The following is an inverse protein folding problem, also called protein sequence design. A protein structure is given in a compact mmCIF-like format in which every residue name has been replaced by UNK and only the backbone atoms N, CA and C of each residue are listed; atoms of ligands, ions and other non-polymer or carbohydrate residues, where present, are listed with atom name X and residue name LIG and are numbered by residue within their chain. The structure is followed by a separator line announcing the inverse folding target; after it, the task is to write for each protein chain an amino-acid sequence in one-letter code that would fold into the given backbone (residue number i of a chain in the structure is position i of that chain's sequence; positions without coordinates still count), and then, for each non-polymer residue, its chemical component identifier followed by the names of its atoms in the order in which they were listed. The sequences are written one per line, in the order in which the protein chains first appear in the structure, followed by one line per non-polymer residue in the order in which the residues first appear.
data_IF_772697679516
#
_entry.id   IF_772697679516
#
_cell.length_a   1.000
_cell.length_b   1.000
_cell.length_c   1.000
_cell.angle_alpha   90.00
_cell.angle_beta   90.00
_cell.angle_gamma   90.00
#
_symmetry.space_group_name_H-M   'P 1'
#
loop_
_entity.id
_entity.type
_entity.pdbx_description
1 polymer ?
#
# COMPACT_ATOMS: atom_id res chain seq x y z
N UNK A 1 22.30 -0.12 21.03
CA UNK A 1 22.57 0.94 19.51
C UNK A 1 21.01 0.95 19.42
N UNK A 2 20.44 2.12 19.15
CA UNK A 2 19.25 2.74 18.23
C UNK A 2 19.21 2.05 17.21
N UNK A 3 17.90 1.50 16.66
CA UNK A 3 17.62 0.69 15.73
C UNK A 3 17.68 2.05 14.37
N UNK A 4 18.03 1.35 13.37
CA UNK A 4 18.26 2.24 12.08
C UNK A 4 17.20 2.06 10.93
N UNK A 5 16.89 3.49 10.52
CA UNK A 5 15.54 3.30 9.21
C UNK A 5 17.02 3.46 8.06
N UNK A 6 16.44 2.30 7.53
CA UNK A 6 17.04 2.29 5.94
C UNK A 6 15.65 2.38 4.60
N UNK A 7 16.07 3.54 4.05
CA UNK A 7 15.32 3.22 2.93
C UNK A 7 15.92 3.19 1.78
N UNK A 8 14.90 1.85 1.46
CA UNK A 8 15.83 1.34 -0.01
C UNK A 8 14.99 1.94 -1.34
N UNK A 9 15.39 2.32 -2.26
CA UNK A 9 14.62 3.06 -3.43
C UNK A 9 14.66 4.76 -2.98
N UNK A 10 15.95 5.30 -2.32
CA UNK A 10 15.37 6.49 -1.88
C UNK A 10 15.64 7.66 -2.69
N UNK A 11 16.25 7.02 -4.29
CA UNK A 11 16.43 7.85 -5.26
C UNK A 11 14.84 8.01 -5.90
N UNK A 12 13.94 6.99 -6.04
CA UNK A 12 12.96 7.38 -6.58
C UNK A 12 11.79 8.28 -6.45
N UNK A 13 11.17 8.89 -6.93
CA UNK A 13 10.22 9.53 -6.23
C UNK A 13 9.18 9.58 -4.61
N UNK A 14 8.99 8.28 -4.34
CA UNK A 14 8.14 8.34 -3.09
C UNK A 14 9.35 8.01 -2.55
N UNK A 15 10.23 7.09 -2.58
CA UNK A 15 11.73 6.99 -1.40
C UNK A 15 12.01 8.15 -1.08
N UNK A 16 12.36 9.14 -2.14
CA UNK A 16 12.98 11.00 -1.77
C UNK A 16 12.02 11.41 -0.91
N UNK A 17 11.10 11.48 -1.25
CA UNK A 17 9.79 12.59 -0.37
C UNK A 17 9.38 11.65 1.01
N UNK A 18 10.01 9.99 1.46
CA UNK A 18 9.98 10.04 1.98
C UNK A 18 11.45 10.28 3.32
N UNK A 19 12.25 10.29 2.47
CA UNK A 19 13.42 10.45 3.44
C UNK A 19 13.18 12.09 3.63
N UNK A 20 12.78 12.81 3.23
CA UNK A 20 12.61 14.38 3.10
C UNK A 20 12.22 14.53 4.71
N UNK A 21 10.73 13.38 4.67
CA UNK A 21 9.80 13.71 5.57
C UNK A 21 10.80 12.69 6.69
N UNK A 22 10.72 11.81 6.57
CA UNK A 22 11.70 11.42 8.17
C UNK A 22 12.41 12.88 8.48
N UNK A 23 13.78 13.05 7.54
CA UNK A 23 14.42 14.19 8.45
C UNK A 23 13.59 15.67 8.70
N UNK A 24 12.61 15.66 8.31
CA UNK A 24 11.55 16.84 8.84
C UNK A 24 11.37 16.72 10.34
N UNK A 25 10.75 15.50 10.47
CA UNK A 25 10.51 15.05 11.45
C UNK A 25 11.87 14.48 12.44
N UNK A 26 12.56 14.57 12.50
CA UNK A 26 14.12 14.54 13.15
C UNK A 26 14.83 13.71 13.22
N UNK A 27 14.36 12.17 12.25
CA UNK A 27 15.43 11.16 11.88
C UNK A 27 16.29 11.54 10.97
N UNK A 28 17.43 10.34 11.01
CA UNK A 28 18.58 10.32 9.80
C UNK A 28 18.41 8.93 9.60
N UNK A 29 17.94 8.78 8.41
CA UNK A 29 17.68 7.47 7.96
C UNK A 29 19.16 7.09 7.10
N UNK A 30 19.31 6.00 6.77
CA UNK A 30 20.16 5.46 6.03
C UNK A 30 19.25 5.43 4.44
N UNK A 31 19.94 6.16 3.59
CA UNK A 31 19.59 6.32 2.14
C UNK A 31 19.92 5.15 1.07
N UNK A 32 19.58 4.10 0.79
CA UNK A 32 20.06 3.01 -0.06
C UNK A 32 19.31 3.09 -1.58
N UNK A 33 19.73 2.54 -2.41
CA UNK A 33 19.96 2.51 -3.65
C UNK A 33 21.00 2.23 -5.17
N UNK A 34 20.58 1.85 -6.65
CA UNK A 34 21.79 1.63 -7.11
C UNK A 34 22.71 2.57 -7.54
N UNK A 35 22.40 3.91 -7.11
CA UNK A 35 23.16 4.65 -7.64
C UNK A 35 24.10 5.87 -6.79
N UNK A 36 25.30 5.33 -6.78
CA UNK A 36 26.27 6.02 -6.08
C UNK A 36 26.11 7.90 -5.75
N UNK A 37 26.27 8.14 -7.45
CA UNK A 37 26.00 9.28 -7.00
C UNK A 37 24.85 10.01 -6.59
N UNK A 38 23.82 9.77 -7.24
CA UNK A 38 22.35 10.22 -6.77
C UNK A 38 21.65 10.06 -5.42
N UNK A 39 22.92 8.81 -4.66
CA UNK A 39 22.55 9.28 -3.06
C UNK A 39 23.50 10.11 -2.32
N UNK A 40 24.57 10.01 -2.77
CA UNK A 40 25.66 10.95 -2.26
C UNK A 40 24.85 12.76 -2.59
N UNK A 41 24.24 12.99 -4.05
CA UNK A 41 23.29 13.99 -3.84
C UNK A 41 22.29 14.18 -2.84
N UNK A 42 21.60 13.05 -3.07
CA UNK A 42 20.20 13.68 -2.09
C UNK A 42 20.98 13.60 -0.64
N UNK A 43 22.29 12.55 -0.27
CA UNK A 43 22.63 12.50 1.26
C UNK A 43 23.00 14.24 1.48
N UNK A 44 23.83 15.04 0.44
CA UNK A 44 24.34 16.23 0.46
C UNK A 44 23.00 17.27 1.09
N UNK A 45 22.61 17.24 -0.17
CA UNK A 45 20.53 17.69 0.40
C UNK A 45 19.90 17.86 1.72
N UNK A 46 20.30 16.52 2.25
CA UNK A 46 19.44 16.16 3.66
C UNK A 46 20.60 16.06 4.32
N UNK A 47 21.75 17.00 4.68
CA UNK A 47 22.37 17.26 5.80
C UNK A 47 23.46 16.41 5.91
N UNK A 48 23.95 15.75 5.18
CA UNK A 48 24.97 14.67 5.28
C UNK A 48 24.42 13.41 6.05
N UNK A 49 23.51 12.74 5.38
CA UNK A 49 22.68 11.46 5.79
C UNK A 49 24.10 10.45 5.15
N UNK A 50 23.97 8.95 5.96
CA UNK A 50 25.11 8.10 5.58
C UNK A 50 24.25 6.77 3.73
N UNK A 51 25.11 6.57 3.09
CA UNK A 51 24.12 6.14 1.77
C UNK A 51 24.99 4.53 1.96
N UNK A 52 24.04 3.78 1.36
CA UNK A 52 24.58 2.66 1.27
C UNK A 52 23.51 2.04 -0.55
N UNK A 53 25.23 1.94 -1.20
CA UNK A 53 24.59 1.05 -2.82
C UNK A 53 23.71 -0.42 -1.93
N UNK A 54 23.08 -0.76 -2.70
CA UNK A 54 22.18 -1.66 -3.16
C UNK A 54 21.40 -2.06 -4.23
N UNK A 55 21.35 -3.41 -4.87
CA UNK A 55 20.79 -3.51 -6.18
C UNK A 55 19.63 -4.72 -6.03
N UNK A 56 18.95 -4.81 -6.19
CA UNK A 56 17.86 -6.08 -6.16
C UNK A 56 18.61 -7.09 -7.28
N UNK A 57 19.30 -7.05 -7.98
CA UNK A 57 20.00 -7.97 -9.17
C UNK A 57 21.33 -8.10 -8.54
N UNK A 58 21.35 -8.08 -7.50
CA UNK A 58 22.60 -8.39 -6.66
C UNK A 58 22.03 -8.64 -5.05
N UNK A 59 21.52 -9.58 -4.56
CA UNK A 59 20.35 -9.49 -3.63
C UNK A 59 21.39 -9.88 -2.19
N UNK A 60 22.45 -10.03 -2.15
CA UNK A 60 23.36 -10.03 -1.23
C UNK A 60 24.18 -8.63 -0.36
N UNK A 61 23.88 -7.68 -1.48
CA UNK A 61 23.63 -6.45 -1.07
C UNK A 61 22.44 -5.44 -0.72
N UNK A 62 21.96 -6.23 -0.69
CA UNK A 62 19.80 -5.80 -0.23
C UNK A 62 19.56 -6.49 1.40
N UNK A 63 20.67 -7.60 1.70
CA UNK A 63 20.65 -8.16 2.94
C UNK A 63 22.03 -7.32 3.47
N UNK A 64 22.94 -6.60 3.31
CA UNK A 64 24.04 -5.86 3.93
C UNK A 64 23.46 -4.82 4.70
N UNK A 65 21.99 -4.06 4.60
CA UNK A 65 21.69 -3.21 4.72
C UNK A 65 21.27 -3.05 5.77
N UNK A 66 20.46 -3.75 6.48
CA UNK A 66 19.85 -4.34 7.79
C UNK A 66 20.65 -5.29 8.77
N UNK A 67 20.74 -5.12 9.86
CA UNK A 67 20.38 -6.01 11.37
C UNK A 67 19.42 -6.11 11.99
N UNK A 68 19.46 -6.62 12.97
CA UNK A 68 18.36 -6.86 13.63
C UNK A 68 17.49 -5.79 14.41
N UNK A 69 16.73 -5.55 14.19
CA UNK A 69 15.80 -4.70 14.92
C UNK A 69 15.62 -3.16 14.23
N UNK A 70 16.48 -2.96 12.72
CA UNK A 70 16.41 -2.08 12.35
C UNK A 70 15.01 -2.06 11.43
N UNK A 71 14.84 -0.98 10.59
CA UNK A 71 13.53 -1.07 9.76
C UNK A 71 14.75 -0.73 8.41
N UNK A 72 13.54 -1.51 7.49
CA UNK A 72 14.16 -1.79 5.88
C UNK A 72 12.49 -1.43 5.57
N UNK A 73 12.29 0.45 5.02
CA UNK A 73 11.26 0.63 4.27
C UNK A 73 11.89 0.43 2.55
N UNK A 74 10.97 -0.29 1.86
CA UNK A 74 11.00 -0.32 0.57
C UNK A 74 10.07 0.28 0.04
N UNK A 75 10.98 1.30 -1.05
CA UNK A 75 9.83 1.84 -2.03
C UNK A 75 10.68 1.25 -3.81
N UNK A 76 11.24 0.09 -3.81
CA UNK A 76 11.47 -0.47 -4.91
C UNK A 76 10.43 -1.00 -5.33
N UNK A 77 9.88 -0.48 -6.79
CA UNK A 77 8.79 -1.59 -7.65
C UNK A 77 9.51 -1.41 -9.04
N UNK A 78 8.42 -2.10 -9.88
CA UNK A 78 7.58 -2.76 -9.37
C UNK A 78 7.47 -3.98 -8.28
N UNK A 79 6.95 -3.97 -7.46
CA UNK A 79 7.06 -5.03 -6.21
C UNK A 79 7.05 -6.83 -6.47
N UNK A 80 6.03 -7.03 -7.35
CA UNK A 80 6.22 -8.67 -8.39
C UNK A 80 7.29 -8.86 -8.59
N UNK A 81 7.79 -7.85 -9.32
CA UNK A 81 9.05 -8.69 -9.82
C UNK A 81 10.59 -8.19 -8.88
N UNK A 82 10.54 -7.08 -8.16
CA UNK A 82 11.61 -7.14 -7.53
C UNK A 82 11.64 -6.24 -6.06
N UNK A 83 10.33 -6.83 -5.52
CA UNK A 83 9.56 -6.44 -4.15
C UNK A 83 10.53 -7.55 -3.02
N UNK A 84 10.84 -9.18 -3.38
CA UNK A 84 11.41 -10.12 -3.31
C UNK A 84 12.64 -9.58 -2.17
N UNK A 85 13.73 -9.74 -2.62
CA UNK A 85 14.99 -9.54 -2.11
C UNK A 85 14.85 -8.88 -0.77
N UNK A 86 14.28 -7.56 -0.61
CA UNK A 86 13.79 -6.71 0.42
C UNK A 86 13.31 -7.24 1.77
N UNK A 87 12.05 -7.94 1.39
CA UNK A 87 11.10 -8.88 2.31
C UNK A 87 12.00 -10.05 2.99
N UNK A 88 12.84 -10.88 2.02
CA UNK A 88 13.89 -11.62 2.68
C UNK A 88 14.90 -11.20 3.49
N UNK A 89 15.23 -10.17 3.09
CA UNK A 89 16.69 -9.55 3.81
C UNK A 89 16.23 -8.93 4.88
N UNK A 90 14.64 -8.46 5.50
CA UNK A 90 14.27 -8.09 6.15
C UNK A 90 13.91 -9.37 7.28
N UNK A 91 13.61 -10.68 7.02
CA UNK A 91 13.10 -11.48 7.81
C UNK A 91 14.20 -12.39 7.85
N UNK A 92 15.55 -12.55 7.32
CA UNK A 92 16.90 -13.57 7.65
C UNK A 92 17.60 -12.34 8.57
N UNK A 93 17.06 -11.01 8.83
CA UNK A 93 18.11 -10.47 9.40
C UNK A 93 17.30 -9.74 11.00
N UNK A 94 16.17 -10.11 10.81
CA UNK A 94 14.78 -10.02 12.06
C UNK A 94 14.90 -8.65 11.79
N UNK A 95 14.89 -7.77 11.13
CA UNK A 95 14.22 -6.36 10.81
C UNK A 95 13.02 -6.26 10.33
N UNK A 96 12.25 -4.72 11.15
CA UNK A 96 11.11 -4.78 10.36
C UNK A 96 11.03 -4.13 8.95
N UNK A 97 10.22 -4.40 8.44
CA UNK A 97 9.53 -4.42 6.93
C UNK A 97 8.77 -3.15 6.85
N UNK A 98 8.81 -2.73 5.88
CA UNK A 98 7.17 -1.58 5.43
C UNK A 98 7.67 -1.50 4.01
N UNK A 99 6.35 -1.46 3.03
CA UNK A 99 6.56 -1.00 1.94
C UNK A 99 5.32 -0.38 1.43
N UNK A 100 5.54 0.39 0.44
CA UNK A 100 4.33 1.40 -0.25
C UNK A 100 4.17 0.92 -1.56
N UNK A 101 3.72 -0.66 -1.78
CA UNK A 101 3.12 -1.33 -2.97
C UNK A 101 1.89 -0.70 -3.20
N UNK A 102 0.89 -0.52 -4.31
CA UNK A 102 -0.06 -1.10 -4.66
C UNK A 102 -0.59 -2.52 -5.32
N UNK A 103 0.11 -3.18 -5.33
CA UNK A 103 -0.03 -4.23 -6.16
C UNK A 103 -0.33 -5.32 -5.37
N UNK A 104 -1.42 -6.08 -5.79
CA UNK A 104 -2.29 -7.48 -5.26
C UNK A 104 -1.78 -8.45 -5.23
N UNK A 105 -0.92 -8.73 -6.45
CA UNK A 105 -0.59 -9.83 -6.59
C UNK A 105 0.99 -10.03 -5.35
N UNK A 106 1.36 -9.01 -5.10
CA UNK A 106 2.75 -8.81 -4.17
C UNK A 106 1.97 -8.96 -2.64
N UNK A 107 0.63 -7.62 -2.36
CA UNK A 107 0.68 -7.88 -0.91
C UNK A 107 -0.47 -9.26 -1.34
N UNK A 108 -0.71 -10.07 -1.56
CA UNK A 108 -1.21 -11.78 -1.61
C UNK A 108 0.10 -12.86 -1.12
N UNK A 109 1.21 -12.84 -1.96
CA UNK A 109 3.09 -12.69 -1.57
C UNK A 109 3.67 -12.70 -0.53
N UNK A 110 3.18 -11.56 -0.04
CA UNK A 110 3.49 -11.07 1.52
C UNK A 110 2.93 -12.17 2.19
N UNK A 111 1.44 -11.91 2.42
CA UNK A 111 0.74 -12.78 3.66
C UNK A 111 0.76 -13.84 3.24
N UNK A 112 0.74 -14.45 2.19
CA UNK A 112 0.67 -16.25 2.00
C UNK A 112 2.02 -17.10 2.06
N UNK A 113 2.91 -16.37 1.49
CA UNK A 113 4.79 -16.86 1.30
C UNK A 113 5.26 -16.62 2.16
N UNK A 114 5.52 -15.15 2.46
CA UNK A 114 6.25 -14.49 3.37
C UNK A 114 6.19 -14.56 4.83
N UNK A 115 4.56 -14.08 5.00
CA UNK A 115 4.16 -14.09 6.50
C UNK A 115 4.65 -15.23 7.93
N UNK A 116 4.52 -16.42 6.81
CA UNK A 116 5.00 -17.59 7.84
C UNK A 116 6.32 -17.93 8.59
N UNK A 117 7.37 -17.09 6.97
CA UNK A 117 8.90 -17.50 7.21
C UNK A 117 9.22 -16.13 8.24
N UNK A 118 8.44 -14.71 8.36
CA UNK A 118 8.44 -13.22 9.37
C UNK A 118 8.32 -13.94 10.38
N UNK A 119 7.01 -14.70 10.55
CA UNK A 119 6.22 -15.16 11.93
C UNK A 119 7.45 -16.19 12.66
N UNK A 120 7.96 -16.82 12.46
CA UNK A 120 9.03 -17.86 12.78
C UNK A 120 10.47 -17.43 12.70
N UNK A 121 10.62 -16.26 11.90
CA UNK A 121 12.15 -15.56 12.45
C UNK A 121 11.62 -14.03 13.49
N UNK A 122 10.41 -14.53 14.22
CA UNK A 122 10.18 -13.24 14.94
C UNK A 122 10.10 -11.61 14.50
N UNK A 123 9.89 -11.69 13.59
CA UNK A 123 10.01 -10.34 12.37
C UNK A 123 8.53 -10.07 12.24
N UNK A 124 8.22 -8.59 12.34
CA UNK A 124 7.05 -8.05 11.06
C UNK A 124 6.89 -7.76 10.03
N UNK A 125 6.01 -7.89 9.24
CA UNK A 125 5.96 -7.18 7.65
C UNK A 125 5.01 -6.51 7.30
N UNK A 126 4.97 -5.24 7.07
CA UNK A 126 3.92 -4.37 6.86
C UNK A 126 4.05 -4.13 5.39
N UNK A 127 3.31 -5.05 4.53
CA UNK A 127 3.36 -4.23 3.06
C UNK A 127 1.95 -3.18 2.68
N UNK A 128 2.26 -2.68 1.45
CA UNK A 128 1.34 -1.65 1.18
C UNK A 128 0.81 -0.92 2.01
N UNK A 129 1.94 -0.27 3.07
CA UNK A 129 1.58 0.90 4.32
C UNK A 129 1.98 2.04 3.52
N UNK A 130 1.06 2.71 2.19
CA UNK A 130 0.94 3.77 1.86
C UNK A 130 -0.72 4.17 2.24
N UNK A 131 -1.08 5.36 1.00
CA UNK A 131 -2.35 5.66 0.38
C UNK A 131 -2.94 4.00 -0.05
N UNK A 132 -2.37 3.17 -0.81
CA UNK A 132 -3.14 1.77 -0.97
C UNK A 132 -1.82 1.14 0.13
N UNK A 133 -2.71 0.30 1.32
CA UNK A 133 -3.97 1.00 1.33
C UNK A 133 -4.14 0.90 2.97
N UNK A 134 -3.50 1.91 3.87
CA UNK A 134 -3.92 2.11 5.06
C UNK A 134 -4.62 3.09 5.70
N UNK A 135 -5.53 3.78 4.49
CA UNK A 135 -6.61 4.57 4.95
C UNK A 135 -8.05 3.82 5.28
N UNK A 136 -8.06 2.41 4.39
CA UNK A 136 -9.57 1.91 4.10
C UNK A 136 -9.25 0.65 5.24
N UNK A 137 -8.17 0.15 5.53
CA UNK A 137 -8.04 -0.52 6.65
C UNK A 137 -7.55 0.20 7.87
N UNK A 138 -7.55 1.43 8.04
CA UNK A 138 -8.30 2.22 9.40
C UNK A 138 -9.68 2.42 9.14
N UNK A 139 -10.53 3.24 8.03
CA UNK A 139 -11.60 3.21 8.44
C UNK A 139 -12.17 2.02 8.37
N UNK A 140 -12.02 1.29 7.38
CA UNK A 140 -12.79 -0.83 7.61
C UNK A 140 -12.95 -0.57 9.21
N UNK A 141 -11.70 -0.67 10.03
CA UNK A 141 -11.94 -1.33 11.50
C UNK A 141 -12.42 -0.31 12.34
N UNK A 142 -12.39 1.32 11.98
CA UNK A 142 -13.42 1.67 12.90
C UNK A 142 -14.62 1.90 13.04
N UNK A 143 -14.98 1.24 11.46
CA UNK A 143 -17.04 1.09 11.13
C UNK A 143 -16.66 -0.47 11.97
N UNK A 144 -16.40 -1.10 11.20
CA UNK A 144 -16.29 -2.64 12.30
C UNK A 144 -16.62 -2.43 13.25
N UNK A 145 -15.55 -1.52 14.23
CA UNK A 145 -15.42 -1.58 15.72
C UNK A 145 -16.85 -1.27 16.27
N UNK A 146 -17.40 -0.01 15.33
CA UNK A 146 -18.54 0.74 15.97
C UNK A 146 -19.72 -0.09 15.41
N UNK A 147 -19.84 -1.05 14.39
CA UNK A 147 -20.79 -1.84 13.81
C UNK A 147 -21.08 -2.90 14.78
N UNK A 148 -19.78 -3.29 15.76
CA UNK A 148 -20.09 -4.63 16.32
C UNK A 148 -19.83 -6.20 16.02
N UNK A 149 -20.66 -7.20 16.42
CA UNK A 149 -20.74 -8.43 16.00
C UNK A 149 -21.77 -8.64 14.84
N UNK A 150 -22.89 -7.90 14.75
CA UNK A 150 -23.16 -8.31 13.75
C UNK A 150 -22.86 -7.57 12.23
N UNK A 151 -21.97 -6.90 12.17
CA UNK A 151 -21.31 -6.55 10.92
C UNK A 151 -21.10 -8.20 10.53
N UNK A 152 -21.43 -8.63 9.06
CA UNK A 152 -20.56 -9.53 8.20
C UNK A 152 -20.44 -9.03 7.08
N UNK A 153 -20.04 -8.05 6.74
CA UNK A 153 -19.80 -7.26 4.93
C UNK A 153 -19.30 -5.84 5.44
N UNK A 154 -17.98 -5.52 5.04
CA UNK A 154 -17.61 -4.10 4.84
C UNK A 154 -17.09 -3.80 3.60
N UNK A 155 -17.73 -2.64 3.48
CA UNK A 155 -17.62 -2.25 1.50
C UNK A 155 -16.30 -0.71 2.05
N UNK A 156 -15.39 -0.40 1.25
CA UNK A 156 -14.52 0.77 1.30
C UNK A 156 -14.34 1.16 0.03
N UNK A 157 -14.76 2.77 -0.24
CA UNK A 157 -13.94 3.04 -1.32
C UNK A 157 -13.05 4.36 -1.23
N UNK A 158 -11.97 4.10 -2.10
CA UNK A 158 -11.41 5.51 -1.97
C UNK A 158 -11.54 6.26 -3.38
N UNK A 159 -11.49 7.74 -2.96
CA UNK A 159 -11.71 8.78 -4.02
C UNK A 159 -10.83 9.43 -3.63
N UNK A 160 -10.29 10.10 -4.99
CA UNK A 160 -9.75 11.12 -4.87
C UNK A 160 -9.95 12.41 -5.73
N UNK A 161 -9.34 13.69 -5.30
CA UNK A 161 -10.70 14.87 -5.89
C UNK A 161 -9.08 15.67 -6.06
N UNK A 162 -9.04 16.65 -7.22
CA UNK A 162 -7.91 17.43 -7.76
C UNK A 162 -7.28 17.09 -8.95
N UNK A 163 -6.31 17.71 -8.98
CA UNK A 163 -5.31 17.42 -10.65
C UNK A 163 -4.73 16.45 -10.40
N UNK A 164 -5.11 15.01 -11.03
CA UNK A 164 -4.29 13.89 -10.92
C UNK A 164 -2.47 14.39 -11.90
N UNK A 165 -1.87 13.67 -10.96
CA UNK A 165 -0.54 13.02 -11.68
C UNK A 165 -0.44 11.67 -11.04
N UNK A 166 0.51 11.14 -11.82
CA UNK A 166 0.56 9.33 -11.21
C UNK A 166 2.26 9.54 -11.70
N UNK A 167 2.87 8.82 -10.72
CA UNK A 167 4.77 8.49 -10.55
C UNK A 167 4.75 7.71 -11.42
N UNK A 168 5.89 7.56 -12.18
CA UNK A 168 6.69 6.65 -13.11
C UNK A 168 6.41 5.29 -12.45
N UNK A 169 6.57 5.43 -10.84
CA UNK A 169 6.74 3.95 -10.33
C UNK A 169 4.95 3.43 -10.19
N UNK A 170 4.02 4.82 -10.03
CA UNK A 170 2.83 4.28 -9.63
C UNK A 170 1.71 3.78 -11.21
N UNK A 171 2.51 4.22 -12.45
CA UNK A 171 1.84 4.03 -13.62
C UNK A 171 2.75 2.46 -13.83
N UNK A 172 3.65 2.12 -13.09
CA UNK A 172 4.34 0.70 -13.63
C UNK A 172 3.37 -0.35 -12.50
N UNK A 173 3.22 0.04 -11.46
CA UNK A 173 2.39 -1.02 -10.50
C UNK A 173 0.97 -0.86 -10.90
N UNK A 174 0.63 -0.29 -11.81
CA UNK A 174 -1.14 -0.01 -12.51
C UNK A 174 -1.08 -1.00 -13.50
N UNK A 175 0.09 -1.29 -14.22
CA UNK A 175 0.05 -2.23 -15.29
C UNK A 175 0.03 -3.82 -15.01
N UNK A 176 0.91 -3.95 -13.64
CA UNK A 176 1.04 -5.17 -12.86
C UNK A 176 -0.70 -5.37 -12.13
N UNK A 177 -1.00 -4.43 -12.04
CA UNK A 177 -2.36 -4.76 -11.04
C UNK A 177 -3.21 -5.45 -11.99
N UNK A 178 -3.34 -4.89 -13.36
CA UNK A 178 -4.11 -5.06 -14.66
C UNK A 178 -3.75 -6.32 -15.36
N UNK A 179 -2.43 -7.09 -15.17
CA UNK A 179 -2.08 -7.74 -15.43
C UNK A 179 -1.79 -9.27 -15.33
N UNK A 180 -1.76 -9.29 -13.21
CA UNK A 180 -1.62 -10.20 -12.56
C UNK A 180 -3.43 -10.21 -11.65
N UNK A 181 -3.56 -12.05 -11.67
CA UNK A 181 -4.49 -12.21 -10.93
C UNK A 181 -4.51 -11.43 -9.74
N UNK A 182 -5.95 -10.55 -9.44
CA UNK A 182 -6.28 -10.04 -8.08
C UNK A 182 -7.25 -11.51 -7.01
N UNK A 183 -7.88 -10.37 -6.02
CA UNK A 183 -8.56 -11.29 -4.93
C UNK A 183 -9.49 -10.47 -4.53
N UNK A 184 -10.21 -11.24 -3.91
CA UNK A 184 -11.50 -10.83 -3.34
C UNK A 184 -11.73 -11.67 -1.48
N UNK A 185 -12.22 -10.85 -0.67
CA UNK A 185 -12.43 -11.70 0.50
C UNK A 185 -14.31 -12.02 0.58
N UNK A 186 -14.48 -13.25 0.35
CA UNK A 186 -16.07 -13.47 -0.23
C UNK A 186 -16.70 -15.35 0.82
N UNK A 187 -17.44 -15.18 1.34
CA UNK A 187 -17.88 -16.43 2.48
C UNK A 187 -16.70 -17.11 3.27
N UNK A 188 -16.07 -15.54 3.55
CA UNK A 188 -14.82 -16.10 4.27
C UNK A 188 -13.69 -16.48 4.02
N UNK A 189 -13.73 -16.41 2.92
CA UNK A 189 -12.29 -16.93 2.49
C UNK A 189 -11.94 -15.93 1.08
N UNK A 190 -10.48 -16.29 1.14
CA UNK A 190 -9.66 -15.33 -0.03
C UNK A 190 -10.31 -16.15 -1.33
N UNK A 191 -10.56 -15.44 -2.68
CA UNK A 191 -10.62 -16.24 -3.68
C UNK A 191 -9.87 -14.83 -4.56
N UNK A 192 -9.73 -15.53 -6.01
CA UNK A 192 -9.16 -15.66 -6.77
C UNK A 192 -10.79 -14.39 -7.64
N UNK A 193 -9.86 -13.21 -7.96
CA UNK A 193 -11.08 -11.93 -8.54
C UNK A 193 -10.07 -10.95 -9.43
N UNK A 194 -10.57 -10.86 -11.01
CA UNK A 194 -10.19 -10.09 -11.55
C UNK A 194 -9.71 -8.61 -10.60
N UNK A 195 -9.21 -7.76 -11.27
CA UNK A 195 -9.25 -6.21 -11.05
C UNK A 195 -10.40 -5.56 -11.97
N UNK A 196 -11.55 -5.06 -11.15
CA UNK A 196 -12.50 -4.02 -11.91
C UNK A 196 -13.67 -5.17 -12.45
N UNK A 197 -13.96 -6.53 -11.53
CA UNK A 197 -14.90 -7.38 -11.98
C UNK A 197 -15.56 -6.68 -11.25
N UNK A 198 -15.95 -5.52 -10.59
CA UNK A 198 -17.40 -5.33 -10.25
C UNK A 198 -17.39 -3.70 -10.31
N UNK A 199 -18.41 -3.33 -10.17
CA UNK A 199 -18.84 -1.89 -10.13
C UNK A 199 -19.96 -1.44 -8.91
N UNK A 200 -19.18 -0.85 -8.22
CA UNK A 200 -20.08 -0.67 -6.81
C UNK A 200 -19.90 1.16 -6.68
N UNK A 201 -21.12 1.54 -6.17
CA UNK A 201 -21.71 3.09 -5.67
C UNK A 201 -21.31 3.45 -4.23
N UNK A 202 -21.19 4.28 -3.69
CA UNK A 202 -21.42 4.90 -2.60
C UNK A 202 -22.26 6.32 -2.55
N UNK A 203 -22.65 6.90 -2.00
CA UNK A 203 -23.61 7.58 -1.61
C UNK A 203 -23.20 8.58 -0.22
N UNK A 204 -21.97 9.59 -0.44
CA UNK A 204 -21.63 9.81 0.83
C UNK A 204 -22.53 10.92 1.28
N UNK A 205 -22.04 12.06 2.89
CA UNK A 205 -23.18 12.64 3.49
C UNK A 205 -23.88 13.89 2.87
N UNK A 206 -22.47 14.29 1.85
CA UNK A 206 -22.40 15.09 0.73
C UNK A 206 -23.69 15.11 -0.60
N UNK A 207 -24.35 14.02 -0.73
CA UNK A 207 -25.29 13.18 -1.40
C UNK A 207 -25.21 13.09 -2.78
N UNK A 208 -24.03 13.16 -3.19
CA UNK A 208 -23.43 12.80 -4.49
C UNK A 208 -23.16 11.37 -4.73
N UNK A 209 -23.80 10.75 -5.20
CA UNK A 209 -23.25 9.09 -5.61
C UNK A 209 -21.90 9.29 -6.58
N UNK A 210 -20.72 8.59 -5.72
CA UNK A 210 -19.86 7.96 -6.25
C UNK A 210 -19.52 6.90 -6.46
N UNK A 211 -18.82 6.54 -7.74
CA UNK A 211 -18.61 5.20 -8.11
C UNK A 211 -17.23 4.55 -8.26
N UNK A 212 -17.00 3.43 -8.45
CA UNK A 212 -15.31 2.61 -8.43
C UNK A 212 -15.24 1.31 -9.25
N UNK A 213 -13.96 1.14 -8.90
CA UNK A 213 -14.45 -0.53 -9.72
C UNK A 213 -13.62 -1.33 -8.74
N UNK A 214 -13.83 -2.79 -8.47
CA UNK A 214 -13.33 -3.45 -7.32
C UNK A 214 -11.84 -3.67 -7.71
N UNK A 215 -11.12 -3.76 -6.57
CA UNK A 215 -9.94 -4.07 -6.98
C UNK A 215 -9.31 -4.90 -5.06
N UNK A 216 -8.31 -5.96 -5.74
CA UNK A 216 -7.62 -6.89 -4.72
C UNK A 216 -6.75 -5.07 -3.56
N UNK A 217 -6.60 -5.61 -2.34
CA UNK A 217 -5.99 -4.85 -1.36
C UNK A 217 -6.12 -5.07 0.01
N UNK A 218 -4.96 -4.98 0.65
CA UNK A 218 -4.33 -5.44 2.16
C UNK A 218 -5.58 -5.37 2.94
N UNK A 219 -6.49 -4.61 2.86
CA UNK A 219 -7.81 -4.94 3.81
C UNK A 219 -8.75 -5.84 3.63
N UNK A 220 -7.86 -7.32 2.85
CA UNK A 220 -9.00 -8.18 2.25
C UNK A 220 -8.08 -9.09 3.62
N UNK A 221 -6.78 -8.86 3.67
CA UNK A 221 -5.76 -9.55 4.78
C UNK A 221 -6.03 -9.12 6.23
N UNK A 222 -6.19 -8.07 6.02
CA UNK A 222 -5.89 -6.69 7.56
C UNK A 222 -7.11 -6.95 8.22
N UNK A 223 -8.76 -6.80 7.81
CA UNK A 223 -9.78 -6.82 8.55
C UNK A 223 -10.09 -8.24 9.09
N UNK A 224 -10.49 -9.25 8.29
CA UNK A 224 -11.04 -10.01 8.44
C UNK A 224 -10.26 -10.94 10.21
N UNK A 225 -9.29 -11.06 10.42
CA UNK A 225 -8.60 -11.41 11.84
C UNK A 225 -8.90 -10.55 13.05
N UNK A 226 -9.31 -9.36 12.49
CA UNK A 226 -9.41 -8.24 13.90
C UNK A 226 -11.13 -8.49 13.83
N UNK A 227 -12.12 -9.08 12.87
CA UNK A 227 -13.99 -9.55 12.98
C UNK A 227 -14.02 -10.68 12.42
N UNK A 228 -13.88 -11.43 13.73
CA UNK A 228 -14.49 -13.03 13.16
C UNK A 228 -15.71 -13.38 12.37
N UNK A 229 -16.55 -12.14 12.81
CA UNK A 229 -17.80 -13.13 11.48
C UNK A 229 -17.78 -12.02 10.49
N UNK A 230 -16.85 -11.63 9.94
CA UNK A 230 -16.82 -10.96 8.43
C UNK A 230 -16.45 -11.69 7.73
N UNK A 231 -17.41 -11.39 6.73
CA UNK A 231 -17.65 -12.87 5.76
C UNK A 231 -17.27 -11.76 4.08
N UNK A 232 -17.22 -10.74 4.47
CA UNK A 232 -17.13 -10.17 2.88
C UNK A 232 -16.36 -8.92 3.18
N UNK A 233 -15.27 -8.75 2.56
CA UNK A 233 -14.72 -7.20 2.55
C UNK A 233 -14.95 -6.80 0.46
N UNK A 234 -15.11 -5.37 0.41
CA UNK A 234 -14.76 -5.00 -0.46
C UNK A 234 -14.19 -3.67 -1.02
N UNK A 235 -13.21 -3.56 -1.56
CA UNK A 235 -12.34 -2.41 -1.52
C UNK A 235 -12.78 -2.39 -3.22
N UNK A 236 -13.10 -0.47 -3.39
CA UNK A 236 -13.21 0.12 -4.40
C UNK A 236 -12.58 1.38 -5.12
N UNK A 237 -11.98 1.26 -6.07
CA UNK A 237 -11.25 2.24 -6.82
C UNK A 237 -12.25 2.92 -7.11
N UNK A 238 -12.68 4.64 -6.90
CA UNK A 238 -12.82 5.61 -7.44
C UNK A 238 -12.65 5.97 -8.69
N UNK A 239 -13.33 6.08 -9.54
CA UNK A 239 -12.57 6.77 -10.97
C UNK A 239 -14.12 7.35 -11.37
N UNK A 240 -13.51 8.44 -12.13
CA UNK A 240 -13.96 9.33 -13.29
C UNK A 240 -14.14 9.40 -14.30
N UNK A 241 -14.76 7.65 -14.64
CA UNK A 241 -14.83 7.91 -16.00
C UNK A 241 -15.80 7.32 -16.51
N UNK A 242 -16.03 8.04 -17.83
CA UNK A 242 -17.07 7.97 -18.33
C UNK A 242 -17.90 6.44 -19.20
N UNK A 243 -18.42 6.12 -18.92
CA UNK A 243 -18.12 4.31 -19.23
C UNK A 243 -17.99 3.51 -18.19
N UNK A 244 -17.87 3.72 -17.08
CA UNK A 244 -17.31 2.73 -15.84
C UNK A 244 -18.02 1.77 -15.93
N UNK A 245 -19.28 1.75 -16.09
CA UNK A 245 -20.15 0.11 -16.10
C UNK A 245 -20.08 -0.67 -17.07
N UNK A 246 -18.74 -0.42 -18.17
CA UNK A 246 -18.09 -1.08 -19.09
C UNK A 246 -16.86 -1.88 -18.50
N UNK A 247 -16.17 -1.59 -17.76
CA UNK A 247 -15.03 -2.09 -16.96
C UNK A 247 -15.36 -2.80 -16.68
N UNK A 248 -15.95 -3.93 -16.24
CA UNK A 248 -16.31 -5.59 -16.04
C UNK A 248 -16.08 -6.02 -17.54
N UNK A 249 -16.63 -5.82 -18.38
CA UNK A 249 -16.72 -6.48 -19.33
C UNK A 249 -15.41 -6.45 -20.01
N UNK A 250 -15.04 -5.23 -20.27
CA UNK A 250 -13.59 -4.76 -20.69
C UNK A 250 -12.47 -5.54 -20.07
N UNK A 251 -12.67 -5.96 -18.41
CA UNK A 251 -11.57 -6.71 -18.09
C UNK A 251 -11.96 -8.01 -18.29
N UNK A 252 -13.01 -8.25 -18.39
CA UNK A 252 -13.38 -9.59 -18.51
C UNK A 252 -12.78 -10.59 -20.09
N UNK A 253 -13.27 -9.74 -21.38
CA UNK A 253 -12.79 -9.90 -22.25
C UNK A 253 -10.62 -10.54 -22.42
N UNK A 254 -10.13 -8.92 -21.64
CA UNK A 254 -8.78 -8.84 -21.54
C UNK A 254 -8.18 -9.80 -20.65
N UNK A 255 -8.84 -10.76 -19.31
CA UNK A 255 -8.89 -12.15 -18.39
C UNK A 255 -8.68 -13.07 -19.57
N UNK A 256 -9.83 -12.95 -20.05
CA UNK A 256 -9.92 -14.63 -21.88
C UNK A 256 -9.05 -14.22 -22.22
N UNK A 257 -7.99 -13.29 -22.88
CA UNK A 257 -7.26 -13.18 -23.75
C UNK A 257 -5.93 -12.99 -23.54
N UNK A 258 -6.02 -13.24 -22.27
CA UNK A 258 -4.75 -13.25 -21.10
C UNK A 258 -4.39 -15.09 -20.82
N UNK A 259 -5.43 -15.50 -21.65
CA UNK A 259 -5.22 -17.30 -21.08
C UNK A 259 -4.63 -17.68 -22.82
N UNK A 260 -4.87 -17.18 -23.61
CA UNK A 260 -4.65 -17.23 -24.94
C UNK A 260 -2.95 -17.68 -24.92
N UNK A 261 -2.55 -18.60 -25.00
CA UNK A 261 -0.80 -19.27 -25.04
C UNK A 261 0.14 -17.86 -26.17
N UNK A 262 0.59 -17.04 -25.29
CA UNK A 262 1.73 -16.17 -25.87
C UNK A 262 1.03 -14.74 -25.76
N UNK A 263 0.17 -14.59 -25.70
CA UNK A 263 -0.87 -13.01 -25.57
C UNK A 263 -0.25 -12.37 -24.27
N UNK A 264 -0.22 -13.29 -23.03
CA UNK A 264 0.22 -12.58 -21.66
C UNK A 264 1.67 -11.95 -21.87
N UNK A 265 2.88 -13.08 -22.54
CA UNK A 265 4.23 -12.57 -22.88
C UNK A 265 4.14 -11.09 -23.41
N UNK A 266 3.39 -11.31 -24.51
CA UNK A 266 3.30 -9.78 -25.43
C UNK A 266 2.95 -8.96 -24.78
N UNK A 267 1.51 -9.02 -24.17
CA UNK A 267 1.09 -7.65 -23.78
C UNK A 267 2.13 -7.29 -22.51
N UNK A 268 2.82 -8.70 -22.14
CA UNK A 268 4.06 -8.18 -20.66
C UNK A 268 4.65 -7.13 -21.20
N UNK A 269 5.43 -7.76 -21.97
CA UNK A 269 6.47 -7.03 -23.02
C UNK A 269 6.39 -5.88 -23.58
N UNK A 270 5.25 -5.43 -24.00
CA UNK A 270 4.65 -4.36 -24.59
C UNK A 270 4.66 -3.24 -23.53
N UNK A 271 4.18 -3.58 -22.28
CA UNK A 271 3.56 -2.71 -21.20
C UNK A 271 5.26 -2.51 -20.67
N UNK A 272 6.10 -3.48 -20.22
CA UNK A 272 7.57 -3.17 -19.97
C UNK A 272 7.90 -1.82 -21.01
N UNK A 273 7.77 -1.77 -22.07
CA UNK A 273 8.48 -0.92 -23.17
C UNK A 273 7.60 0.02 -22.60
N UNK A 274 6.45 0.65 -22.39
CA UNK A 274 5.96 1.61 -22.14
C UNK A 274 6.11 2.61 -20.46
N UNK A 275 6.62 1.81 -19.62
CA UNK A 275 7.19 2.03 -18.21
C UNK A 275 8.39 2.03 -18.82
N UNK A 276 9.01 3.66 -19.29
CA UNK A 276 10.19 3.68 -18.96
C UNK A 276 10.50 4.86 -17.63
N UNK A 277 11.37 4.17 -16.82
CA UNK A 277 11.49 5.17 -16.23
C UNK A 277 11.06 5.00 -14.16
N UNK A 278 11.43 4.88 -13.01
CA UNK A 278 10.59 5.17 -11.94
C UNK A 278 10.63 6.44 -11.34
N UNK A 279 11.26 7.30 -12.33
CA UNK A 279 11.44 8.39 -11.58
C UNK A 279 10.43 9.92 -12.00
N UNK A 280 10.26 10.82 -11.46
CA UNK A 280 9.03 12.11 -11.35
C UNK A 280 7.82 11.12 -11.11
N UNK A 281 7.30 12.47 -10.53
CA UNK A 281 5.70 12.54 -9.81
C UNK A 281 4.93 13.84 -9.99
N UNK A 282 4.12 14.40 -9.37
CA UNK A 282 3.39 15.51 -9.18
C UNK A 282 4.29 16.12 -8.85
N UNK A 283 4.51 17.66 -8.65
CA UNK A 283 4.99 18.57 -7.92
C UNK A 283 4.14 18.81 -6.42
N UNK A 284 4.93 19.86 -5.73
CA UNK A 284 4.10 19.97 -4.48
C UNK A 284 2.74 20.95 -4.79
N UNK A 285 2.94 22.21 -5.67
CA UNK A 285 1.85 22.97 -6.00
C UNK A 285 0.84 21.90 -6.17
N UNK A 286 0.64 20.42 -7.48
CA UNK A 286 -0.39 20.00 -7.97
C UNK A 286 -0.75 19.18 -6.65
N UNK A 287 0.45 18.37 -5.95
CA UNK A 287 -0.50 17.99 -4.78
C UNK A 287 -0.89 18.80 -3.95
N UNK A 288 -0.31 19.82 -3.82
CA UNK A 288 -1.17 21.09 -2.66
C UNK A 288 -2.81 20.77 -3.36
N UNK A 289 -3.29 20.95 -4.12
CA UNK A 289 -4.15 21.09 -5.23
C UNK A 289 -5.10 19.82 -4.88
N UNK A 290 -4.32 18.88 -4.47
CA UNK A 290 -5.29 17.47 -4.35
C UNK A 290 -5.97 17.11 -2.97
N UNK A 291 -6.82 16.15 -2.83
CA UNK A 291 -7.09 15.45 -1.96
C UNK A 291 -7.81 14.08 -2.14
N UNK A 292 -8.04 13.76 -0.33
CA UNK A 292 -8.41 12.36 -0.77
C UNK A 292 -10.05 12.21 0.26
N UNK A 293 -10.77 10.93 0.17
CA UNK A 293 -11.79 11.00 0.80
C UNK A 293 -11.95 9.48 0.81
N UNK A 294 -12.00 8.60 2.26
CA UNK A 294 -12.58 7.19 2.35
C UNK A 294 -13.65 7.11 2.62
N UNK A 295 -14.50 5.83 2.46
CA UNK A 295 -15.52 6.21 3.22
C UNK A 295 -15.81 4.63 3.03
N UNK A 296 -16.11 3.88 4.59
CA UNK A 296 -16.16 2.49 4.93
C UNK A 296 -17.68 2.66 5.61
N UNK A 297 -18.24 1.48 4.89
CA UNK A 297 -19.62 1.27 5.45
C UNK A 297 -19.96 -0.31 5.57
N UNK A 298 -19.92 -0.67 7.05
CA UNK A 298 -20.07 -1.73 7.37
C UNK A 298 -21.73 -2.45 7.65
N UNK A 299 -22.06 -3.52 7.42
CA UNK A 299 -23.63 -4.12 6.76
C UNK A 299 -23.81 -5.65 7.38
N UNK A 300 -24.99 -5.44 7.75
CA UNK A 300 -25.83 -7.26 8.46
C UNK A 300 -25.82 -7.36 7.84
N UNK A 301 -26.01 -9.08 7.66
CA UNK A 301 -26.60 -10.12 6.78
C UNK A 301 -27.50 -9.66 6.16
N UNK A 302 -28.78 -9.11 6.49
CA UNK A 302 -30.05 -8.49 4.96
C UNK A 302 -29.34 -7.40 4.05
N UNK A 303 -28.12 -6.58 4.34
CA UNK A 303 -27.62 -5.87 3.64
C UNK A 303 -27.96 -4.19 4.31
N UNK A 304 -28.55 -4.30 5.31
CA UNK A 304 -28.45 -3.43 5.99
C UNK A 304 -27.26 -1.92 6.48
N UNK A 305 -27.35 -1.14 6.22
CA UNK A 305 -25.90 -0.48 6.82
C UNK A 305 -26.33 -0.07 8.46
N UNK A 306 -24.87 -1.01 8.95
CA UNK A 306 -25.17 -0.63 10.47
C UNK A 306 -24.20 0.80 10.74
N UNK A 307 -23.23 0.80 10.65
CA UNK A 307 -21.85 1.53 10.59
C UNK A 307 -21.61 2.58 9.25
N UNK A 308 -21.55 4.03 9.00
CA UNK A 308 -20.76 4.33 8.24
C UNK A 308 -19.58 5.25 8.89
N UNK A 309 -18.04 5.02 8.09
CA UNK A 309 -16.70 6.25 8.80
C UNK A 309 -16.45 6.79 7.41
N UNK A 310 -16.26 7.68 7.33
CA UNK A 310 -15.36 9.10 6.43
C UNK A 310 -14.16 9.09 6.73
N UNK A 311 -13.30 9.49 5.95
CA UNK A 311 -11.93 10.02 6.54
C UNK A 311 -11.74 10.79 5.41
N UNK A 312 -11.16 12.23 5.67
CA UNK A 312 -10.80 12.95 4.49
C UNK A 312 -9.52 13.40 4.75
N UNK A 313 -8.78 13.39 3.87
CA UNK A 313 -7.16 13.62 3.91
C UNK A 313 -6.30 14.65 2.70
N UNK A 314 -5.45 14.67 2.76
CA UNK A 314 -4.37 15.29 1.32
C UNK A 314 -4.38 14.13 0.48
N UNK A 315 -3.41 14.94 -0.76
CA UNK A 315 -3.10 14.21 -1.92
C UNK A 315 -2.66 12.88 -1.40
N UNK A 316 -3.00 11.94 -1.68
CA UNK A 316 -2.41 10.57 -1.85
C UNK A 316 -0.96 10.22 -1.44
N UNK A 317 0.21 11.22 -2.20
CA UNK A 317 1.29 11.02 -2.50
C UNK A 317 1.59 11.47 -0.92
N UNK A 318 1.33 13.22 -0.69
CA UNK A 318 1.85 13.31 0.41
C UNK A 318 1.26 12.86 2.22
N UNK A 319 0.59 11.79 1.92
CA UNK A 319 -0.11 10.91 2.68
C UNK A 319 0.37 10.00 3.09
N UNK A 320 1.05 9.56 1.93
CA UNK A 320 1.97 8.01 1.60
C UNK A 320 3.06 8.26 2.38
N UNK A 321 3.95 9.86 2.09
CA UNK A 321 4.87 10.19 2.47
C UNK A 321 5.39 10.51 4.25
N UNK A 322 4.22 10.82 4.84
CA UNK A 322 3.84 10.66 6.04
C UNK A 322 3.13 9.34 6.55
N UNK A 323 2.59 8.57 6.30
CA UNK A 323 2.25 7.32 6.97
C UNK A 323 3.66 6.61 6.99
N UNK A 324 4.49 6.77 5.85
CA UNK A 324 5.71 5.54 5.56
C UNK A 324 6.89 6.44 6.88
N UNK A 325 7.31 7.20 7.06
CA UNK A 325 7.65 8.34 7.69
C UNK A 325 7.46 8.02 9.55
N UNK A 326 6.22 8.04 9.76
CA UNK A 326 5.52 7.44 10.73
C UNK A 326 5.69 6.13 11.11
N UNK A 327 5.62 5.21 10.39
CA UNK A 327 5.43 3.99 10.58
C UNK A 327 6.90 3.70 11.06
N UNK A 328 8.05 4.10 9.83
CA UNK A 328 9.32 3.63 10.26
C UNK A 328 10.00 3.87 11.21
N UNK A 329 9.39 5.26 11.96
CA UNK A 329 10.04 5.86 13.46
C UNK A 329 9.25 5.27 14.44
N UNK A 330 8.10 4.70 14.68
CA UNK A 330 6.98 3.63 15.68
C UNK A 330 7.72 2.28 15.51
N UNK A 331 8.50 1.45 14.14
CA UNK A 331 8.80 0.80 14.22
C UNK A 331 10.51 0.55 14.99
N UNK A 332 10.85 1.77 14.52
CA UNK A 332 12.17 1.92 15.35
C UNK A 332 12.54 2.37 16.61
N UNK A 333 11.28 2.56 17.34
CA UNK A 333 11.21 3.12 18.69
C UNK A 333 10.75 1.65 19.55
N UNK A 334 9.58 1.04 18.68
CA UNK A 334 8.78 0.24 20.04
C UNK A 334 8.67 -0.93 19.24
N UNK A 335 9.31 -1.76 18.04
CA UNK A 335 9.15 -2.39 17.10
C UNK A 335 7.52 -2.35 16.62
N UNK A 336 7.03 -3.33 15.89
CA UNK A 336 5.87 -3.59 15.30
C UNK A 336 4.83 -4.42 16.41
N UNK A 337 3.48 -4.08 16.89
CA UNK A 337 2.65 -5.29 17.83
C UNK A 337 2.23 -6.36 17.69
N UNK A 338 3.48 -6.80 16.47
CA UNK A 338 3.54 -8.83 16.03
C UNK A 338 4.48 -9.45 15.20
N UNK A 339 4.44 -9.98 14.76
CA UNK A 339 5.36 -11.32 13.74
C UNK A 339 4.41 -11.50 12.98
N UNK A 340 5.10 -12.21 11.75
CA UNK A 340 4.65 -12.46 10.07
C UNK A 340 3.83 -11.39 9.59
N UNK A 341 3.36 -11.55 8.43
CA UNK A 341 2.70 -10.25 8.13
C UNK A 341 1.49 -9.89 8.27
N UNK A 342 1.33 -8.65 8.87
CA UNK A 342 0.55 -7.92 9.26
C UNK A 342 0.01 -6.83 8.44
N UNK A 343 -1.44 -6.53 8.75
CA UNK A 343 -2.40 -5.28 8.54
C UNK A 343 -1.67 -4.23 9.29
N UNK A 344 -2.12 -3.63 8.34
CA UNK A 344 -1.82 -1.69 9.42
C UNK A 344 -1.98 -1.62 10.89
N UNK A 345 -3.46 -2.13 11.12
CA UNK A 345 -4.07 -1.95 12.55
C UNK A 345 -3.31 -3.20 13.45
N UNK A 346 -2.82 -4.52 12.83
CA UNK A 346 -2.46 -5.38 14.33
C UNK A 346 -0.75 -4.56 14.34
N UNK A 347 -0.21 -4.48 12.99
CA UNK A 347 1.40 -3.74 13.61
C UNK A 347 1.59 -2.76 13.88
N UNK A 348 0.42 -1.61 14.34
CA UNK A 348 0.61 -0.25 15.35
C UNK A 348 -0.58 -0.30 16.29
N UNK A 349 -1.61 -1.21 16.26
CA UNK A 349 -2.67 -1.13 16.97
C UNK A 349 -3.79 0.26 16.26
N UNK A 350 -5.01 0.04 16.71
CA UNK A 350 -5.77 1.00 15.96
C UNK A 350 -5.67 2.50 16.69
N UNK A 351 -5.20 2.51 17.87
CA UNK A 351 -5.42 3.87 18.36
C UNK A 351 -4.11 4.93 17.97
N UNK A 352 -2.52 3.84 17.63
CA UNK A 352 -1.52 4.08 17.11
C UNK A 352 -1.92 4.60 15.80
N UNK A 353 -2.63 3.48 14.58
CA UNK A 353 -2.73 3.99 13.46
C UNK A 353 -3.73 5.12 13.59
N UNK A 354 -4.42 5.54 14.18
CA UNK A 354 -5.44 6.92 14.48
C UNK A 354 -4.47 7.95 14.64
N UNK A 355 -3.29 8.13 15.20
CA UNK A 355 -2.32 9.26 15.92
C UNK A 355 -1.55 9.12 14.33
N UNK A 356 -1.07 8.18 13.65
CA UNK A 356 -0.35 7.98 12.46
C UNK A 356 -1.06 8.41 11.32
N UNK A 357 -2.37 7.70 10.87
CA UNK A 357 -2.52 8.70 9.75
C UNK A 357 -3.72 10.15 10.32
N UNK A 358 -3.51 10.87 11.47
CA UNK A 358 -3.96 12.35 11.40
C UNK A 358 -2.41 12.85 11.45
N UNK A 359 -1.40 12.11 11.87
CA UNK A 359 0.24 13.48 12.07
C UNK A 359 0.44 12.90 10.22
N UNK A 360 -0.51 12.47 9.60
CA UNK A 360 -0.06 12.18 8.01
C UNK A 360 -1.24 13.08 7.23
N UNK A 361 -2.34 13.48 8.05
CA UNK A 361 -3.24 14.58 7.64
C UNK A 361 -4.36 14.13 7.10
N UNK A 362 -4.49 12.93 7.41
CA UNK A 362 -6.27 12.11 7.53
C UNK A 362 -6.98 12.42 8.69
N UNK A 363 -7.94 12.63 8.35
CA UNK A 363 -8.89 13.29 9.92
C UNK A 363 -10.36 12.09 9.77
N UNK A 364 -11.09 11.83 10.56
CA UNK A 364 -12.63 11.31 10.43
C UNK A 364 -13.28 12.58 10.18
N UNK A 365 -14.28 12.54 9.27
CA UNK A 365 -15.37 13.66 9.38
C UNK A 365 -16.84 13.59 9.75
#
# INVERSE_FOLDING_TARGET
MSARIVVFGATGYTGEQTARELVVRGARPVLAGRSAERLKQLADDLGGLETRVADVGRPQSVFELVDAGDVLLSTVGPFTQWGGPAVHAAIERGAWYLDSTGEPAFIRRVFERYGPGAEAAGTGVVTAFGFDWVPGNLAGALALAAAGPEAVRIDIGYFTRGPGGISGGTRASMVQAVLEPGFAYRGGRLRTERMGARVTGFTPDNGKRRVGVSAGASEHFGLPPLHPTLREVNVILGQALPLIQGVPVATGLLSAAMRVPGVRPGLTALAHNQVKGSTGGPDEASRARGGCSIVAEARAANGDLLQRVQLEGPNPYDFTFGILAWGAMTAAEHGLQGTGALGPVQAFGLAGLIEGAASAGLAQV
#
